data_IF_277492807908
#
_entry.id   IF_277492807908
#
_cell.length_a   1.000
_cell.length_b   1.000
_cell.length_c   1.000
_cell.angle_alpha   90.00
_cell.angle_beta   90.00
_cell.angle_gamma   90.00
#
_symmetry.space_group_name_H-M   'P 1'
#
loop_
_entity.id
_entity.type
_entity.pdbx_description
1 polymer ?
#
# COMPACT_ATOMS: atom_id res chain seq x y z
N UNK A 1 -0.85 -11.46 -7.52
CA UNK A 1 -1.89 -12.12 -6.81
C UNK A 1 -1.47 -12.87 -5.79
N UNK A 2 -2.13 -12.19 -4.87
CA UNK A 2 -2.19 -12.78 -3.09
C UNK A 2 -2.98 -13.95 -3.51
N UNK A 3 -2.48 -14.95 -3.61
CA UNK A 3 -2.97 -16.52 -3.09
C UNK A 3 -3.71 -16.22 -1.81
N UNK A 4 -4.63 -16.32 -1.65
CA UNK A 4 -5.06 -16.97 0.09
C UNK A 4 -5.41 -18.30 -0.26
N UNK A 5 -4.64 -18.84 0.36
CA UNK A 5 -4.79 -20.41 0.52
C UNK A 5 -5.95 -20.97 1.72
N UNK A 6 -7.16 -20.42 1.11
CA UNK A 6 -8.44 -21.37 1.82
C UNK A 6 -7.90 -22.90 1.94
N UNK A 7 -7.90 -23.46 2.83
CA UNK A 7 -7.76 -24.91 3.12
C UNK A 7 -9.50 -25.47 3.58
N UNK A 8 -10.20 -26.39 2.27
CA UNK A 8 -10.94 -26.10 2.46
C UNK A 8 -11.71 -27.27 3.37
N UNK A 9 -10.79 -28.41 3.35
CA UNK A 9 -10.47 -29.59 4.33
C UNK A 9 -11.15 -29.49 5.73
N UNK A 10 -9.82 -28.53 6.37
CA UNK A 10 -10.05 -28.30 7.64
C UNK A 10 -11.44 -27.12 7.80
N UNK A 11 -11.74 -26.45 7.27
CA UNK A 11 -13.08 -25.70 7.35
C UNK A 11 -14.44 -26.81 7.10
N UNK A 12 -14.26 -27.23 6.15
CA UNK A 12 -15.43 -28.13 6.42
C UNK A 12 -15.33 -29.37 7.39
N UNK A 13 -14.12 -30.11 8.06
CA UNK A 13 -14.07 -30.57 9.69
C UNK A 13 -14.58 -29.90 10.47
N UNK A 14 -14.10 -28.35 10.88
CA UNK A 14 -14.59 -27.80 11.80
C UNK A 14 -16.24 -27.55 11.63
N UNK A 15 -16.56 -27.35 10.73
CA UNK A 15 -18.07 -27.01 10.64
C UNK A 15 -18.77 -28.52 10.89
N UNK A 16 -18.96 -29.24 10.47
CA UNK A 16 -18.97 -30.97 10.81
C UNK A 16 -18.70 -30.83 12.45
N UNK A 17 -17.57 -30.64 13.15
CA UNK A 17 -17.28 -30.77 14.38
C UNK A 17 -18.34 -29.74 15.12
N UNK A 18 -19.23 -28.55 14.68
CA UNK A 18 -19.51 -27.74 15.50
C UNK A 18 -20.97 -28.40 14.98
N UNK A 19 -21.63 -29.19 14.66
CA UNK A 19 -22.91 -29.80 14.48
C UNK A 19 -23.48 -29.18 13.08
N UNK A 20 -22.61 -28.37 12.00
CA UNK A 20 -23.41 -28.33 11.07
C UNK A 20 -24.04 -29.15 10.00
N UNK A 21 -24.96 -29.45 9.45
CA UNK A 21 -25.21 -30.06 8.58
C UNK A 21 -24.63 -30.43 7.19
N UNK A 22 -24.18 -31.60 6.81
CA UNK A 22 -23.45 -31.63 5.53
C UNK A 22 -23.13 -30.92 4.29
N UNK A 23 -24.70 -30.38 4.00
CA UNK A 23 -25.60 -30.06 2.46
C UNK A 23 -24.86 -28.10 2.79
N UNK A 24 -24.98 -27.75 4.19
CA UNK A 24 -24.31 -26.80 4.56
C UNK A 24 -23.20 -26.33 4.61
N UNK A 25 -22.46 -27.40 5.18
CA UNK A 25 -20.68 -27.55 4.95
C UNK A 25 -20.19 -27.46 3.48
N UNK A 26 -21.20 -28.04 2.76
CA UNK A 26 -20.60 -27.88 1.42
C UNK A 26 -21.01 -26.26 0.77
N UNK A 27 -22.16 -25.63 1.13
CA UNK A 27 -22.10 -25.08 0.32
C UNK A 27 -21.80 -23.45 0.99
N UNK A 28 -21.18 -23.30 1.95
CA UNK A 28 -20.66 -22.49 3.01
C UNK A 28 -19.43 -22.36 2.12
N UNK A 29 -18.52 -23.77 1.71
CA UNK A 29 -17.00 -23.87 1.67
C UNK A 29 -16.64 -23.60 0.08
N UNK A 30 -18.20 -24.09 -0.47
CA UNK A 30 -18.31 -23.35 -1.74
C UNK A 30 -17.93 -22.01 -2.06
N UNK A 31 -19.14 -21.25 -1.27
CA UNK A 31 -19.53 -19.77 -1.48
C UNK A 31 -18.15 -18.99 -1.06
N UNK A 32 -17.24 -19.37 0.21
CA UNK A 32 -16.20 -19.20 0.57
C UNK A 32 -15.19 -18.76 -0.29
N UNK A 33 -15.10 -20.18 -1.06
CA UNK A 33 -13.85 -20.67 -2.18
C UNK A 33 -13.73 -19.28 -3.26
N UNK A 34 -15.10 -19.19 -4.08
CA UNK A 34 -15.51 -18.74 -4.67
C UNK A 34 -15.45 -16.91 -4.50
N UNK A 35 -15.51 -16.75 -3.29
CA UNK A 35 -15.60 -15.13 -2.81
C UNK A 35 -14.00 -15.17 -2.63
N UNK A 36 -13.23 -15.69 -1.74
CA UNK A 36 -11.92 -15.15 -1.86
C UNK A 36 -11.12 -15.43 -3.51
N UNK A 37 -11.45 -16.53 -4.34
CA UNK A 37 -10.69 -16.54 -5.81
C UNK A 37 -11.58 -15.28 -6.24
N UNK A 38 -12.16 -14.98 -6.37
CA UNK A 38 -12.23 -13.37 -6.75
C UNK A 38 -12.40 -12.39 -6.50
N UNK A 39 -11.71 -11.92 -4.92
CA UNK A 39 -11.22 -11.14 -3.95
C UNK A 39 -9.77 -10.55 -4.97
N UNK A 40 -9.99 -9.35 -5.67
CA UNK A 40 -8.82 -8.85 -6.15
C UNK A 40 -8.27 -7.92 -5.09
N UNK A 41 -6.72 -8.72 -4.25
CA UNK A 41 -6.48 -7.81 -3.23
C UNK A 41 -5.00 -7.01 -3.88
N UNK A 42 -5.06 -5.77 -3.70
CA UNK A 42 -3.73 -5.27 -4.10
C UNK A 42 -2.61 -6.54 -2.97
N UNK A 43 -1.44 -6.81 -3.59
CA UNK A 43 -0.20 -7.66 -3.36
C UNK A 43 0.10 -6.94 -2.05
N UNK A 44 1.37 -7.67 -1.33
CA UNK A 44 2.35 -6.77 -0.69
C UNK A 44 3.51 -6.07 -1.67
N UNK A 45 3.74 -6.89 -3.13
CA UNK A 45 4.32 -6.08 -3.80
C UNK A 45 3.89 -5.09 -4.22
N UNK A 46 2.33 -4.76 -4.42
CA UNK A 46 2.01 -3.44 -4.85
C UNK A 46 2.17 -2.37 -4.03
N UNK A 47 1.73 -2.79 -2.81
CA UNK A 47 2.32 -1.79 -1.46
C UNK A 47 3.63 -1.78 -1.37
N UNK A 48 4.80 -2.03 -1.90
CA UNK A 48 5.86 -2.00 -1.66
C UNK A 48 6.57 -1.21 -2.93
N UNK A 49 5.88 -1.31 -3.97
CA UNK A 49 5.90 -0.73 -5.26
C UNK A 49 5.48 0.73 -5.03
N UNK A 50 4.52 0.92 -4.95
CA UNK A 50 3.82 2.22 -4.19
C UNK A 50 4.52 3.12 -3.27
N UNK A 51 5.47 2.39 -2.25
CA UNK A 51 6.37 2.90 -1.44
C UNK A 51 7.43 3.26 -1.65
N UNK A 52 7.50 2.63 -2.38
CA UNK A 52 8.95 2.57 -3.81
C UNK A 52 8.81 4.30 -4.53
N UNK A 53 7.64 4.34 -4.98
CA UNK A 53 7.68 5.14 -5.87
C UNK A 53 7.00 6.60 -4.59
N UNK A 54 6.89 6.38 -3.82
CA UNK A 54 6.63 7.23 -2.91
C UNK A 54 7.87 8.33 -2.43
N UNK A 55 8.34 7.16 -2.07
CA UNK A 55 10.33 7.85 -1.20
C UNK A 55 11.42 8.15 -2.53
N UNK A 56 10.71 8.06 -3.66
CA UNK A 56 11.42 8.65 -4.89
C UNK A 56 10.91 9.74 -5.17
N UNK A 57 9.49 9.99 -5.43
CA UNK A 57 8.82 11.17 -5.26
C UNK A 57 9.39 12.44 -4.48
N UNK A 58 9.43 11.65 -3.26
CA UNK A 58 9.57 12.75 -1.99
C UNK A 58 10.82 12.93 -1.92
N UNK A 59 11.62 12.68 -2.25
CA UNK A 59 13.27 12.77 -3.00
C UNK A 59 13.32 13.66 -3.56
N UNK A 60 13.01 13.52 -4.78
CA UNK A 60 12.66 14.57 -6.11
C UNK A 60 12.52 15.67 -5.62
N UNK A 61 11.10 15.85 -4.85
CA UNK A 61 10.22 16.86 -4.46
C UNK A 61 11.35 17.73 -3.58
N UNK A 62 11.86 17.07 -2.10
CA UNK A 62 13.10 18.00 -1.34
C UNK A 62 13.96 18.29 -1.81
N UNK A 63 15.23 17.78 -3.19
CA UNK A 63 15.97 18.17 -3.90
C UNK A 63 15.58 18.83 -4.60
N UNK A 64 14.19 19.46 -5.13
CA UNK A 64 14.10 20.65 -5.97
C UNK A 64 13.76 21.77 -4.92
N UNK A 65 12.85 21.63 -3.53
CA UNK A 65 12.88 22.41 -3.06
C UNK A 65 14.10 22.60 -2.23
N UNK A 66 15.27 22.24 -1.99
CA UNK A 66 16.55 22.07 -1.32
C UNK A 66 17.55 23.50 -2.51
N UNK A 67 17.16 23.15 -3.38
CA UNK A 67 17.84 24.23 -4.66
C UNK A 67 17.04 25.53 -4.98
N UNK A 68 15.60 25.69 -4.96
CA UNK A 68 14.92 26.90 -4.89
C UNK A 68 15.01 27.28 -3.87
N UNK A 69 15.34 26.68 -2.15
CA UNK A 69 15.49 27.34 -1.02
C UNK A 69 16.78 28.49 -1.23
N UNK A 70 17.49 27.31 -1.77
CA UNK A 70 19.03 27.89 -2.06
C UNK A 70 19.29 29.26 -3.11
N UNK A 71 18.63 28.89 -3.89
CA UNK A 71 18.60 30.05 -5.05
C UNK A 71 17.98 31.16 -4.54
N UNK A 72 16.40 31.57 -3.90
CA UNK A 72 16.10 32.28 -3.07
C UNK A 72 16.93 33.10 -1.61
N UNK A 73 17.33 32.01 -1.52
CA UNK A 73 18.79 32.36 -0.30
C UNK A 73 19.71 33.45 -1.30
N UNK A 74 19.81 32.81 -2.11
CA UNK A 74 21.01 33.82 -2.91
C UNK A 74 20.49 35.40 -3.22
N UNK A 75 19.27 34.72 -4.20
CA UNK A 75 19.00 36.19 -4.54
C UNK A 75 18.59 36.98 -3.60
N UNK A 76 18.54 36.68 -1.96
CA UNK A 76 17.64 37.77 -1.61
C UNK A 76 18.98 38.23 -0.68
N UNK A 77 20.48 37.41 -0.38
CA UNK A 77 21.49 37.72 -0.05
C UNK A 77 21.76 39.25 -1.14
N UNK A 78 21.85 38.52 -2.23
CA UNK A 78 22.42 40.05 -3.58
C UNK A 78 21.63 40.91 -3.13
N UNK A 79 20.59 41.30 -3.13
CA UNK A 79 19.71 42.70 -3.00
C UNK A 79 19.48 43.16 -1.82
N UNK A 80 19.60 42.43 -0.64
CA UNK A 80 19.57 43.12 0.60
C UNK A 80 20.90 43.15 1.24
N UNK A 81 21.74 42.84 1.08
CA UNK A 81 23.00 42.97 1.52
C UNK A 81 23.64 44.19 1.10
N UNK A 82 23.78 44.86 -0.52
CA UNK A 82 24.09 46.03 -0.77
C UNK A 82 23.08 46.97 -0.48
N UNK A 83 21.96 47.21 -0.04
CA UNK A 83 20.98 47.67 0.86
C UNK A 83 21.83 48.37 2.09
N UNK A 84 22.28 47.40 2.86
CA UNK A 84 22.36 47.87 3.81
C UNK A 84 24.08 48.45 4.48
N UNK A 85 24.70 48.10 3.04
CA UNK A 85 26.10 48.78 3.06
C UNK A 85 25.97 50.43 2.50
N UNK A 86 25.14 50.92 2.01
CA UNK A 86 24.54 51.85 1.36
C UNK A 86 24.48 53.18 2.73
#
# INVERSE_FOLDING_TARGET
MATITFDTLKFVEKLKAAGVPDLQVKAESEALQEALGTAEMATKHDIERVKSQLREMKAEINAKLTLVQWMLALTVVAEVVPLLVM
#
